data_IF_743594725843
#
_entry.id   IF_743594725843
#
_cell.length_a   1.000
_cell.length_b   1.000
_cell.length_c   1.000
_cell.angle_alpha   90.00
_cell.angle_beta   90.00
_cell.angle_gamma   90.00
#
_symmetry.space_group_name_H-M   'P 1'
#
loop_
_entity.id
_entity.type
_entity.pdbx_description
1 polymer ?
#
# COMPACT_ATOMS: atom_id res chain seq x y z
N UNK A 1 23.97 -1.95 57.18
CA UNK A 1 22.90 -1.39 55.75
C UNK A 1 23.41 -2.15 54.73
N UNK A 2 22.28 -2.99 53.96
CA UNK A 2 22.58 -3.67 52.73
C UNK A 2 22.02 -3.08 51.62
N UNK A 3 23.19 -2.65 50.57
CA UNK A 3 23.31 -1.92 48.94
C UNK A 3 22.86 -3.33 48.17
N UNK A 4 21.61 -2.87 48.12
CA UNK A 4 20.59 -3.74 47.01
C UNK A 4 21.59 -3.31 45.74
N UNK A 5 22.51 -3.98 44.61
CA UNK A 5 23.29 -3.36 43.42
C UNK A 5 22.07 -3.87 42.27
N UNK A 6 21.14 -3.40 41.97
CA UNK A 6 20.50 -3.42 40.59
C UNK A 6 21.30 -3.40 39.38
N UNK A 7 21.67 -4.84 39.40
CA UNK A 7 22.39 -4.90 37.74
C UNK A 7 21.09 -4.16 36.71
N UNK A 8 21.25 -3.41 36.32
CA UNK A 8 20.57 -3.66 35.09
C UNK A 8 21.39 -4.23 33.87
N UNK A 9 20.96 -5.11 33.98
CA UNK A 9 20.96 -5.91 32.47
C UNK A 9 20.42 -4.99 31.40
N UNK A 10 21.03 -4.74 30.51
CA UNK A 10 20.46 -4.08 29.03
C UNK A 10 19.86 -5.28 28.17
N UNK A 11 18.84 -5.16 28.15
CA UNK A 11 17.92 -6.07 27.34
C UNK A 11 18.36 -5.82 26.15
N UNK A 12 19.27 -6.43 25.26
CA UNK A 12 19.77 -6.84 23.78
C UNK A 12 18.04 -6.72 23.08
N UNK A 13 17.53 -5.19 22.55
CA UNK A 13 17.06 -5.35 21.65
C UNK A 13 17.63 -5.50 19.95
N UNK A 14 17.29 -7.43 20.07
CA UNK A 14 17.82 -7.60 18.81
C UNK A 14 17.04 -6.69 18.00
N UNK A 15 17.60 -6.34 16.87
CA UNK A 15 17.57 -5.52 15.60
C UNK A 15 15.85 -6.14 15.11
N UNK A 16 14.79 -5.54 15.39
CA UNK A 16 13.36 -5.56 15.02
C UNK A 16 13.15 -4.72 13.64
N UNK A 17 13.52 -4.68 12.61
CA UNK A 17 13.34 -3.83 11.92
C UNK A 17 12.58 -2.56 11.75
N UNK A 18 12.95 -1.72 11.34
CA UNK A 18 12.41 -0.16 11.69
C UNK A 18 10.65 -0.95 10.98
N UNK A 19 9.99 -1.10 12.00
CA UNK A 19 8.73 -1.50 11.43
C UNK A 19 7.60 -0.39 11.28
N UNK A 20 7.54 0.48 10.47
CA UNK A 20 6.22 1.22 9.64
C UNK A 20 5.05 0.64 10.79
N UNK A 21 4.63 1.70 11.69
CA UNK A 21 3.65 0.84 12.46
C UNK A 21 2.28 0.63 11.14
N UNK A 22 1.65 -0.21 11.64
CA UNK A 22 0.70 -0.60 10.35
C UNK A 22 -0.51 0.45 10.48
N UNK A 23 -0.59 1.17 11.11
CA UNK A 23 -1.63 2.71 11.03
C UNK A 23 -0.76 4.03 9.87
N UNK A 24 0.50 3.98 10.34
CA UNK A 24 1.44 4.83 9.35
C UNK A 24 1.67 4.10 7.69
N UNK A 25 1.44 2.47 7.96
CA UNK A 25 1.49 1.69 6.33
C UNK A 25 0.30 2.12 5.48
N UNK A 26 -0.64 1.84 6.29
CA UNK A 26 -2.11 2.13 6.15
C UNK A 26 -2.68 3.73 5.49
N UNK A 27 -1.68 4.84 6.17
CA UNK A 27 -1.96 5.78 5.57
C UNK A 27 -1.12 6.68 4.30
N UNK A 28 0.05 6.00 4.32
CA UNK A 28 0.90 6.16 3.42
C UNK A 28 0.22 4.92 2.00
N UNK A 29 -0.51 4.25 2.39
CA UNK A 29 -1.04 3.89 1.25
C UNK A 29 -1.92 4.05 0.60
N UNK A 30 -2.89 4.74 2.06
CA UNK A 30 -3.94 5.74 1.08
C UNK A 30 -3.88 6.76 0.76
N UNK A 31 -2.46 7.20 0.84
CA UNK A 31 -2.42 8.60 0.03
C UNK A 31 -2.05 8.24 -1.66
N UNK A 32 -1.21 7.47 -1.55
CA UNK A 32 -0.82 6.68 -2.45
C UNK A 32 -1.98 5.99 -3.82
N UNK A 33 -2.90 5.27 -3.25
CA UNK A 33 -3.93 4.59 -3.68
C UNK A 33 -5.00 6.12 -4.97
N UNK A 34 -5.44 6.83 -3.65
CA UNK A 34 -6.59 7.59 -3.66
C UNK A 34 -6.57 8.35 -5.68
N UNK A 35 -5.19 8.49 -6.04
CA UNK A 35 -5.05 9.19 -7.53
C UNK A 35 -5.41 7.92 -8.66
N UNK A 36 -5.43 6.21 -8.04
CA UNK A 36 -6.15 5.42 -8.75
C UNK A 36 -7.39 5.05 -8.63
N UNK A 37 -8.10 5.30 -7.40
CA UNK A 37 -9.11 5.11 -7.20
C UNK A 37 -9.61 5.79 -7.63
N UNK A 38 -9.53 7.47 -7.78
CA UNK A 38 -10.15 8.57 -8.83
C UNK A 38 -10.18 8.38 -10.00
N UNK A 39 -9.25 8.12 -10.63
CA UNK A 39 -8.95 7.53 -12.07
C UNK A 39 -9.70 6.20 -12.42
N UNK A 40 -9.77 5.45 -12.11
CA UNK A 40 -11.29 4.09 -12.23
C UNK A 40 -12.50 4.57 -11.87
N UNK A 41 -12.64 5.53 -10.90
CA UNK A 41 -13.97 6.08 -10.68
C UNK A 41 -14.88 6.49 -11.69
N UNK A 42 -13.36 7.46 -12.14
CA UNK A 42 -14.06 8.52 -13.59
C UNK A 42 -13.51 7.82 -14.93
N UNK A 43 -13.36 6.47 -15.04
CA UNK A 43 -13.49 5.52 -16.40
C UNK A 43 -14.97 4.56 -15.89
N UNK A 44 -15.54 4.51 -14.50
CA UNK A 44 -16.86 3.50 -14.31
C UNK A 44 -17.81 4.99 -15.06
N UNK A 45 -17.70 6.31 -14.26
CA UNK A 45 -18.43 6.84 -15.09
C UNK A 45 -18.19 6.98 -16.17
N UNK A 46 -17.39 6.75 -16.93
CA UNK A 46 -17.34 7.04 -18.74
C UNK A 46 -18.20 5.76 -19.56
N UNK A 47 -17.89 4.76 -18.94
CA UNK A 47 -17.81 3.73 -19.31
C UNK A 47 -18.85 2.23 -19.25
N UNK A 48 -19.00 2.53 -17.85
CA UNK A 48 -20.10 1.72 -17.00
C UNK A 48 -19.40 0.51 -16.95
N UNK A 49 -18.06 0.61 -16.80
CA UNK A 49 -18.08 -0.73 -15.90
C UNK A 49 -16.21 0.17 -15.81
N UNK A 50 -15.69 -1.04 -14.94
CA UNK A 50 -14.13 -0.88 -14.76
C UNK A 50 -13.33 -1.25 -15.58
N UNK A 51 -11.59 -0.63 -15.29
CA UNK A 51 -10.73 -0.39 -16.45
C UNK A 51 -10.48 -2.36 -16.10
N UNK A 52 -10.05 -3.42 -17.36
CA UNK A 52 -10.10 -5.31 -17.06
C UNK A 52 -8.60 -4.74 -15.90
N UNK A 53 -7.19 -3.98 -16.71
CA UNK A 53 -6.05 -4.00 -16.20
C UNK A 53 -5.07 -2.57 -15.85
N UNK A 54 -4.47 -2.65 -15.48
CA UNK A 54 -3.76 -1.50 -15.15
C UNK A 54 -3.33 -0.39 -16.52
N UNK A 55 -3.25 -1.05 -17.33
CA UNK A 55 -2.94 -0.11 -18.82
C UNK A 55 -3.71 0.34 -19.67
N UNK A 56 -5.30 -0.27 -19.30
CA UNK A 56 -6.39 0.79 -19.59
C UNK A 56 -6.70 1.79 -18.65
N UNK A 57 -6.61 1.47 -17.01
CA UNK A 57 -6.66 2.81 -16.41
C UNK A 57 -5.39 3.59 -16.63
N UNK A 58 -4.13 3.66 -17.27
CA UNK A 58 -2.89 4.09 -17.85
C UNK A 58 -3.23 5.42 -18.91
N UNK A 59 -4.23 4.14 -20.05
CA UNK A 59 -4.51 5.41 -21.44
C UNK A 59 -5.75 6.12 -20.60
N UNK A 60 -6.21 5.91 -20.00
CA UNK A 60 -7.54 6.70 -19.63
C UNK A 60 -7.01 7.70 -18.48
N UNK A 61 -6.05 7.46 -17.72
CA UNK A 61 -5.40 8.66 -17.41
C UNK A 61 -4.15 8.98 -17.27
N UNK A 62 -3.46 9.88 -18.11
CA UNK A 62 -2.33 10.28 -17.83
C UNK A 62 -1.23 10.65 -16.66
N UNK A 63 -2.02 10.93 -15.11
CA UNK A 63 -1.32 11.27 -14.35
C UNK A 63 -0.78 10.15 -13.76
N UNK A 64 -1.67 8.03 -13.77
CA UNK A 64 -1.52 7.14 -13.50
C UNK A 64 -0.12 6.71 -14.72
N UNK A 65 -0.61 6.61 -15.75
CA UNK A 65 0.51 6.28 -16.47
C UNK A 65 1.81 7.05 -16.62
N UNK A 66 2.41 8.29 -15.67
CA UNK A 66 3.23 8.84 -14.91
C UNK A 66 3.66 8.19 -13.74
N UNK A 67 2.56 7.96 -12.80
CA UNK A 67 2.71 7.41 -11.25
C UNK A 67 3.30 6.03 -11.68
N UNK A 68 3.00 5.32 -12.94
CA UNK A 68 3.53 3.51 -12.80
C UNK A 68 4.63 3.95 -13.35
N UNK A 69 5.34 4.98 -14.15
CA UNK A 69 6.62 4.76 -15.00
C UNK A 69 7.46 5.33 -13.96
N UNK A 70 7.06 6.35 -13.08
CA UNK A 70 7.95 7.19 -12.04
C UNK A 70 7.54 6.17 -11.16
N UNK A 71 8.41 5.14 -11.15
CA UNK A 71 8.99 4.31 -9.73
C UNK A 71 10.08 4.52 -9.28
N UNK A 72 9.19 5.18 -8.29
CA UNK A 72 10.01 6.24 -7.29
C UNK A 72 11.42 4.89 -6.61
N UNK A 73 12.63 5.32 -6.89
CA UNK A 73 13.47 4.13 -6.36
C UNK A 73 13.97 4.35 -5.02
N UNK A 74 13.19 5.14 -4.30
CA UNK A 74 13.73 5.61 -3.12
C UNK A 74 12.67 5.16 -2.22
N UNK A 75 10.96 4.94 -2.57
CA UNK A 75 10.20 4.80 -1.78
C UNK A 75 9.80 3.28 -1.93
N UNK A 76 10.21 2.37 -2.53
CA UNK A 76 9.53 0.85 -2.56
C UNK A 76 8.09 0.57 -2.90
N UNK A 77 7.19 1.37 -2.58
CA UNK A 77 6.15 1.28 -2.95
C UNK A 77 5.17 1.08 -3.84
N UNK A 78 5.06 -0.45 -4.45
CA UNK A 78 4.28 -0.83 -5.78
C UNK A 78 2.73 -0.77 -6.17
N UNK A 79 2.32 0.12 -6.63
CA UNK A 79 0.47 -0.30 -6.62
C UNK A 79 0.49 -1.58 -7.79
N UNK A 80 -0.83 -2.56 -7.55
CA UNK A 80 -0.56 -2.87 -8.59
C UNK A 80 -2.66 -2.66 -8.81
N UNK A 81 -2.89 -3.16 -9.86
CA UNK A 81 -4.41 -3.29 -10.15
C UNK A 81 -5.09 -4.30 -10.77
N UNK A 82 -6.25 -4.98 -10.41
CA UNK A 82 -6.85 -6.07 -10.67
C UNK A 82 -8.40 -5.28 -10.76
N UNK A 83 -9.47 -6.04 -12.06
CA UNK A 83 -10.29 -6.41 -11.98
C UNK A 83 -10.54 -8.02 -11.41
N UNK A 84 -11.81 -7.51 -10.94
CA UNK A 84 -12.49 -8.59 -10.16
C UNK A 84 -13.50 -9.36 -11.25
N UNK A 85 -14.58 -8.01 -11.32
CA UNK A 85 -15.51 -8.52 -11.90
C UNK A 85 -17.03 -7.15 -11.80
N UNK A 86 -17.93 -7.12 -12.53
CA UNK A 86 -18.60 -5.77 -12.67
C UNK A 86 -18.63 -4.98 -11.18
N UNK A 87 -18.55 -3.99 -11.37
CA UNK A 87 -18.83 -2.83 -10.37
C UNK A 87 -17.69 -3.22 -9.32
N UNK A 88 -16.60 -4.74 -9.22
CA UNK A 88 -15.81 -4.33 -8.41
C UNK A 88 -13.92 -4.57 -9.29
N UNK A 89 -12.98 -3.90 -8.09
CA UNK A 89 -11.62 -4.22 -8.53
C UNK A 89 -10.79 -4.01 -7.20
N UNK A 90 -9.73 -3.98 -7.32
CA UNK A 90 -8.67 -4.56 -6.24
C UNK A 90 -7.79 -3.74 -6.70
N UNK A 91 -7.48 -2.53 -5.89
CA UNK A 91 -5.84 -2.46 -5.67
C UNK A 91 -4.64 -2.83 -4.43
N UNK A 92 -4.00 -3.06 -4.37
CA UNK A 92 -2.94 -4.04 -3.97
C UNK A 92 -0.96 -3.01 -3.90
N UNK A 93 -0.78 -2.61 -2.72
CA UNK A 93 -0.07 -1.64 -2.49
C UNK A 93 1.01 -2.60 -1.54
N UNK A 94 2.50 -2.88 -2.04
CA UNK A 94 3.49 -3.40 -1.59
C UNK A 94 4.49 -2.79 -1.55
N UNK A 95 5.22 -3.07 0.09
CA UNK A 95 6.57 -2.46 0.25
C UNK A 95 7.37 -3.32 1.23
N UNK A 96 8.67 -4.12 1.12
CA UNK A 96 9.03 -4.76 1.93
C UNK A 96 8.42 -5.69 2.39
N UNK A 97 8.01 -5.17 3.78
CA UNK A 97 7.29 -6.16 5.00
C UNK A 97 5.62 -5.51 5.05
N UNK A 98 5.35 -4.81 4.13
CA UNK A 98 4.17 -4.41 4.12
C UNK A 98 2.97 -4.89 2.82
N UNK A 99 2.04 -5.26 2.95
CA UNK A 99 0.90 -5.14 1.67
C UNK A 99 -0.06 -4.67 2.01
N UNK A 100 -1.14 -3.88 1.39
CA UNK A 100 -1.88 -2.93 1.88
C UNK A 100 -3.34 -2.51 0.81
N UNK A 101 -4.62 -3.69 0.89
CA UNK A 101 -5.38 -4.05 -0.18
C UNK A 101 -6.89 -2.92 -0.22
N UNK A 102 -7.18 -2.51 -0.90
CA UNK A 102 -8.55 -1.69 -1.15
C UNK A 102 -9.30 -2.25 -1.97
N UNK A 103 -10.88 -2.35 -1.76
CA UNK A 103 -11.79 -3.42 -2.91
C UNK A 103 -12.48 -1.67 -2.85
N UNK A 104 -12.93 -1.69 -4.17
CA UNK A 104 -13.26 -0.17 -4.69
C UNK A 104 -13.55 0.92 -3.77
N UNK A 105 -11.91 1.21 -3.30
CA UNK A 105 -11.49 2.36 -2.67
C UNK A 105 -11.47 1.95 -1.42
N UNK A 106 -11.92 1.17 -1.11
CA UNK A 106 -12.21 0.83 0.11
C UNK A 106 -11.12 0.11 1.14
N UNK A 107 -10.34 0.35 2.03
CA UNK A 107 -9.39 -0.49 2.92
C UNK A 107 -10.02 -1.76 2.99
N UNK A 108 -9.56 -3.11 2.82
CA UNK A 108 -9.68 -4.39 3.00
C UNK A 108 -8.49 -5.01 3.75
N UNK A 109 -7.55 -4.81 3.81
CA UNK A 109 -6.42 -5.64 4.93
C UNK A 109 -5.37 -4.78 4.80
N UNK A 110 -4.50 -5.52 5.65
CA UNK A 110 -3.22 -4.91 6.13
C UNK A 110 -2.61 -5.72 6.78
N UNK A 111 -1.50 -6.25 5.81
CA UNK A 111 -0.85 -7.45 6.35
C UNK A 111 0.61 -6.82 6.05
N UNK A 112 1.72 -7.91 7.39
CA UNK A 112 2.70 -7.12 8.18
C UNK A 112 3.76 -8.86 7.72
N UNK A 113 3.83 -8.56 6.62
CA UNK A 113 5.40 -10.01 6.04
C UNK A 113 6.61 -9.43 6.71
N UNK A 114 6.80 -10.07 8.51
CA UNK A 114 7.91 -10.35 9.22
C UNK A 114 9.42 -11.12 8.37
N UNK A 115 9.36 -11.66 7.43
CA UNK A 115 9.67 -12.57 6.68
C UNK A 115 10.51 -12.77 5.30
N UNK A 116 10.18 -11.10 5.10
CA UNK A 116 10.54 -10.51 3.81
C UNK A 116 11.42 -9.78 4.46
#
# INVERSE_FOLDING_TARGET
MKHLLVVLTPLSFSSCCPFLPKSAARLYASQRVAPYEKAADNFYKKHGDFPKDMDQLCKADKTIDTLVRNKDEHTQWAVNYRYISAGHYHLYMNHSHYSVSYHNGKHASTYVNCWR
#
